data_IF_738717277938
#
_entry.id   IF_738717277938
#
_cell.length_a   1.000
_cell.length_b   1.000
_cell.length_c   1.000
_cell.angle_alpha   90.00
_cell.angle_beta   90.00
_cell.angle_gamma   90.00
#
_symmetry.space_group_name_H-M   'P 1'
#
loop_
_entity.id
_entity.type
_entity.pdbx_description
1 polymer ?
#
# COMPACT_ATOMS: atom_id res chain seq x y z
N UNK A 1 17.59 29.12 -19.41
CA UNK A 1 16.37 28.56 -19.96
C UNK A 1 16.83 27.12 -19.81
N UNK A 2 15.97 26.68 -19.50
CA UNK A 2 16.09 25.17 -19.37
C UNK A 2 15.88 24.50 -20.11
N UNK A 3 16.29 23.66 -21.09
CA UNK A 3 16.12 22.98 -22.52
C UNK A 3 14.71 21.85 -22.12
N UNK A 4 13.58 22.07 -22.21
CA UNK A 4 12.92 21.01 -21.88
C UNK A 4 12.80 19.65 -22.91
N UNK A 5 13.86 18.66 -22.39
CA UNK A 5 13.76 17.46 -23.21
C UNK A 5 12.23 17.02 -23.31
N UNK A 6 12.15 16.84 -24.73
CA UNK A 6 10.55 16.69 -24.96
C UNK A 6 10.85 14.88 -24.52
N UNK A 7 11.65 14.64 -24.36
CA UNK A 7 12.08 12.75 -23.91
C UNK A 7 11.13 12.78 -22.35
N UNK A 8 10.97 13.38 -21.50
CA UNK A 8 10.82 13.59 -20.10
C UNK A 8 9.39 12.79 -20.24
N UNK A 9 8.41 13.13 -21.28
CA UNK A 9 6.96 13.54 -21.37
C UNK A 9 6.34 12.64 -21.66
N UNK A 10 7.25 11.66 -22.88
CA UNK A 10 6.70 10.09 -22.97
C UNK A 10 6.68 9.23 -22.13
N UNK A 11 7.95 9.36 -21.38
CA UNK A 11 8.02 8.45 -19.55
C UNK A 11 6.42 8.31 -18.88
N UNK A 12 5.96 9.85 -18.88
CA UNK A 12 5.06 10.01 -18.28
C UNK A 12 3.67 9.10 -18.21
N UNK A 13 3.36 9.05 -19.49
CA UNK A 13 1.89 8.63 -19.36
C UNK A 13 1.85 7.30 -19.45
N UNK A 14 2.67 6.76 -19.79
CA UNK A 14 2.82 4.89 -19.38
C UNK A 14 3.24 4.50 -18.61
N UNK A 15 3.56 5.44 -17.13
CA UNK A 15 3.66 5.08 -15.70
C UNK A 15 1.80 5.43 -15.35
N UNK A 16 1.40 6.50 -15.62
CA UNK A 16 0.06 6.56 -15.05
C UNK A 16 -0.83 5.44 -16.10
N UNK A 17 -0.55 5.75 -17.38
CA UNK A 17 -2.12 5.72 -18.19
C UNK A 17 -2.26 3.85 -17.99
N UNK A 18 -1.17 2.79 -17.11
CA UNK A 18 -1.53 1.77 -16.77
C UNK A 18 -2.07 1.82 -15.13
N UNK A 19 -1.64 2.24 -14.43
CA UNK A 19 -2.44 1.92 -13.34
C UNK A 19 -3.93 2.39 -13.24
N UNK A 20 -4.97 2.85 -13.89
CA UNK A 20 -5.90 3.41 -13.35
C UNK A 20 -7.16 2.64 -13.69
N UNK A 21 -6.80 0.86 -14.16
CA UNK A 21 -7.74 -0.11 -13.75
C UNK A 21 -7.39 -1.04 -12.30
N UNK A 22 -7.37 -0.54 -11.67
CA UNK A 22 -7.68 -1.19 -10.02
C UNK A 22 -8.71 -0.85 -8.94
N UNK A 23 -8.80 -1.54 -7.91
CA UNK A 23 -10.00 -1.57 -6.85
C UNK A 23 -10.16 -0.09 -6.86
N UNK A 24 -9.51 0.79 -6.65
CA UNK A 24 -9.92 2.30 -6.68
C UNK A 24 -10.87 2.91 -7.61
N UNK A 25 -11.36 2.32 -8.79
CA UNK A 25 -12.42 2.62 -9.40
C UNK A 25 -13.78 2.29 -8.90
N UNK A 26 -14.00 2.10 -7.42
CA UNK A 26 -14.86 1.90 -6.93
C UNK A 26 -14.73 2.74 -5.78
N UNK A 27 -14.15 2.91 -5.15
CA UNK A 27 -13.51 3.59 -3.71
C UNK A 27 -14.70 5.14 -3.77
N UNK A 28 -15.02 5.79 -2.78
CA UNK A 28 -15.94 6.78 -2.86
C UNK A 28 -14.56 7.57 -1.81
N UNK A 29 -14.21 8.41 -2.83
CA UNK A 29 -13.68 9.94 -2.28
C UNK A 29 -14.69 11.04 -2.07
N UNK A 30 -13.77 11.42 -0.97
CA UNK A 30 -14.40 12.57 -0.82
C UNK A 30 -14.26 13.60 -1.58
N UNK A 31 -15.53 14.44 -1.95
CA UNK A 31 -15.69 15.30 -3.32
C UNK A 31 -15.14 16.81 -2.85
N UNK A 32 -14.11 16.93 -2.42
CA UNK A 32 -13.77 18.38 -1.29
C UNK A 32 -11.94 18.11 -2.21
N UNK A 33 -11.05 19.26 -2.07
CA UNK A 33 -9.66 19.48 -2.55
C UNK A 33 -9.15 18.76 -0.88
N UNK A 34 -7.91 17.88 -1.67
CA UNK A 34 -6.55 18.01 -0.62
C UNK A 34 -6.54 19.11 0.50
N UNK A 35 -5.64 18.89 1.38
CA UNK A 35 -6.02 19.96 2.83
C UNK A 35 -7.11 20.30 3.27
N UNK A 36 -8.48 19.79 2.82
CA UNK A 36 -10.11 20.55 3.47
C UNK A 36 -10.00 19.45 4.88
N UNK A 37 -10.31 19.60 5.77
CA UNK A 37 -10.97 18.91 7.03
C UNK A 37 -12.12 18.99 7.10
N UNK A 38 -12.76 17.78 7.15
CA UNK A 38 -14.14 17.10 7.11
C UNK A 38 -14.55 17.24 9.12
N UNK A 39 -15.34 18.05 9.08
CA UNK A 39 -15.66 17.63 10.27
C UNK A 39 -17.14 17.69 10.68
N UNK A 40 -17.15 16.02 11.72
CA UNK A 40 -18.27 15.57 11.99
C UNK A 40 -19.12 16.53 12.71
N UNK A 41 -20.53 16.86 12.51
CA UNK A 41 -21.65 17.47 13.05
C UNK A 41 -21.86 16.26 14.28
N UNK A 42 -22.08 15.34 13.94
CA UNK A 42 -22.53 14.18 15.12
C UNK A 42 -21.38 14.09 16.34
N UNK A 43 -20.05 14.25 16.50
CA UNK A 43 -19.43 14.34 17.25
C UNK A 43 -17.81 14.75 17.30
N UNK A 44 -17.90 16.15 16.47
CA UNK A 44 -17.17 16.79 16.50
C UNK A 44 -15.24 15.93 15.72
N UNK A 45 -15.94 14.71 15.50
CA UNK A 45 -14.62 14.39 15.25
C UNK A 45 -13.66 15.09 13.61
N UNK A 46 -12.91 15.38 13.41
CA UNK A 46 -12.28 15.72 12.30
C UNK A 46 -10.89 15.11 11.70
N UNK A 47 -10.95 14.82 10.01
CA UNK A 47 -10.42 13.94 9.10
C UNK A 47 -9.81 15.08 7.91
N UNK A 48 -8.49 14.82 8.11
CA UNK A 48 -8.01 15.62 6.63
C UNK A 48 -8.37 14.97 5.04
N UNK A 49 -8.48 15.67 4.08
CA UNK A 49 -8.47 14.66 3.00
C UNK A 49 -7.40 15.11 2.51
N UNK A 50 -6.82 13.79 2.01
CA UNK A 50 -5.56 13.83 1.11
C UNK A 50 -6.09 12.70 0.31
N UNK A 51 -5.58 12.97 -1.39
CA UNK A 51 -5.80 12.05 -2.13
C UNK A 51 -7.48 12.11 -2.56
N UNK A 52 -8.02 12.71 -2.04
CA UNK A 52 -9.17 12.15 -1.79
C UNK A 52 -9.88 11.40 -0.59
N UNK A 53 -9.36 10.71 0.23
CA UNK A 53 -9.03 10.07 1.02
C UNK A 53 -9.50 10.57 2.45
N UNK A 54 -10.00 10.06 3.43
CA UNK A 54 -9.79 10.66 5.11
C UNK A 54 -8.64 9.85 6.03
N UNK A 55 -8.60 11.04 6.68
CA UNK A 55 -7.37 10.64 7.59
C UNK A 55 -7.81 11.15 8.83
N UNK A 56 -7.99 10.24 9.93
CA UNK A 56 -7.95 10.75 11.51
C UNK A 56 -7.56 11.68 11.75
N UNK A 57 -7.80 13.11 12.23
CA UNK A 57 -6.54 14.10 12.73
C UNK A 57 -6.84 13.56 14.42
N UNK A 58 -6.07 12.96 15.00
CA UNK A 58 -5.96 12.71 16.40
C UNK A 58 -6.62 14.53 17.47
N UNK A 59 -7.30 14.38 18.44
CA UNK A 59 -7.86 15.82 19.34
C UNK A 59 -6.59 16.05 19.56
N UNK A 60 -5.09 15.94 19.77
CA UNK A 60 -4.23 16.77 20.41
C UNK A 60 -3.25 17.37 19.27
N UNK A 61 -3.88 17.27 17.57
CA UNK A 61 -3.43 17.74 16.52
C UNK A 61 -4.54 19.11 15.71
N UNK A 62 -5.50 18.75 16.80
CA UNK A 62 -6.27 19.66 15.87
C UNK A 62 -6.19 21.18 15.80
N UNK A 63 -5.10 21.62 16.43
CA UNK A 63 -4.73 22.98 16.29
C UNK A 63 -3.71 22.90 15.52
N UNK A 64 -3.32 22.27 14.97
CA UNK A 64 -1.78 22.03 13.82
C UNK A 64 -3.14 22.05 12.21
N UNK A 65 -4.06 21.79 11.76
CA UNK A 65 -5.31 22.28 10.92
C UNK A 65 -5.99 23.12 11.26
N UNK A 66 -5.92 24.71 12.46
CA UNK A 66 -6.70 25.19 12.62
C UNK A 66 -6.71 26.50 11.06
N UNK A 67 -5.84 26.51 10.22
CA UNK A 67 -6.25 27.37 9.08
C UNK A 67 -6.38 26.49 7.85
N UNK A 68 -7.19 25.11 7.99
CA UNK A 68 -7.60 24.69 6.76
C UNK A 68 -9.34 24.65 6.85
N UNK A 69 -9.51 24.73 5.88
CA UNK A 69 -10.75 25.21 4.96
C UNK A 69 -11.68 23.81 5.78
N UNK A 70 -12.84 23.97 6.41
CA UNK A 70 -13.69 22.91 6.92
C UNK A 70 -15.25 22.59 6.75
N UNK A 71 -15.40 21.36 6.24
CA UNK A 71 -16.66 20.97 5.34
C UNK A 71 -17.36 19.98 6.88
N UNK A 72 -18.82 20.61 7.12
CA UNK A 72 -19.48 20.14 7.93
C UNK A 72 -20.14 19.16 7.41
N UNK A 73 -20.10 17.79 7.95
CA UNK A 73 -20.96 16.60 7.34
C UNK A 73 -21.42 15.84 8.86
N UNK A 74 -22.10 14.73 8.29
CA UNK A 74 -22.63 13.61 9.15
C UNK A 74 -21.41 12.49 9.39
N UNK A 75 -21.18 11.98 10.18
CA UNK A 75 -20.00 11.38 10.59
C UNK A 75 -20.48 9.54 9.52
N UNK A 76 -21.55 9.67 9.38
CA UNK A 76 -21.82 8.39 8.54
C UNK A 76 -21.16 8.60 6.88
N UNK A 77 -21.93 9.73 6.34
CA UNK A 77 -21.51 10.37 5.31
C UNK A 77 -19.47 10.31 5.19
N UNK A 78 -18.77 10.55 6.49
CA UNK A 78 -17.40 10.74 6.35
C UNK A 78 -17.44 9.26 6.00
N UNK A 79 -17.64 8.26 7.21
CA UNK A 79 -17.29 6.91 7.29
C UNK A 79 -17.20 6.20 5.86
N UNK A 80 -18.44 6.67 4.75
CA UNK A 80 -18.47 6.27 3.59
C UNK A 80 -17.13 6.65 2.53
N UNK A 81 -16.67 7.62 2.86
CA UNK A 81 -15.29 7.65 2.24
C UNK A 81 -14.06 7.06 2.64
N UNK A 82 -13.76 6.80 1.69
CA UNK A 82 -12.20 5.86 1.89
C UNK A 82 -11.05 6.10 2.14
N UNK A 83 -10.28 5.09 3.00
CA UNK A 83 -8.81 5.61 3.97
C UNK A 83 -7.74 5.77 3.15
N UNK A 84 -7.87 5.08 1.87
CA UNK A 84 -7.27 4.27 0.81
C UNK A 84 -6.62 6.11 -0.34
N UNK A 85 -5.95 6.47 0.03
CA UNK A 85 -5.26 7.78 -1.47
C UNK A 85 -5.46 7.30 -2.65
N UNK A 86 -5.62 7.92 -3.31
CA UNK A 86 -5.78 7.65 -5.02
C UNK A 86 -4.10 7.31 -5.49
N UNK A 87 -4.35 6.48 -6.57
CA UNK A 87 -2.67 6.45 -6.96
C UNK A 87 -2.03 7.90 -7.22
N UNK A 88 -1.03 7.75 -7.05
CA UNK A 88 -0.19 8.79 -7.58
C UNK A 88 -0.03 10.08 -6.38
N UNK A 89 -1.05 9.46 -5.58
CA UNK A 89 -1.04 10.33 -3.88
C UNK A 89 0.37 10.06 -2.96
N UNK A 90 0.59 12.08 -2.70
CA UNK A 90 2.35 11.61 -2.33
C UNK A 90 2.06 11.88 -0.88
N UNK A 91 2.35 11.71 0.24
CA UNK A 91 1.96 12.09 1.73
C UNK A 91 3.43 11.85 2.50
N UNK A 92 3.33 12.80 3.59
CA UNK A 92 3.64 12.37 4.91
C UNK A 92 3.23 12.33 6.27
N UNK A 93 3.50 11.76 6.91
CA UNK A 93 3.36 12.54 8.46
C UNK A 93 3.52 13.81 8.99
N UNK A 94 3.34 14.68 9.39
CA UNK A 94 3.17 16.02 9.93
C UNK A 94 4.38 16.10 11.41
N UNK A 95 5.24 16.86 10.31
CA UNK A 95 7.16 17.32 11.03
C UNK A 95 7.66 16.03 10.92
N UNK A 96 7.48 14.59 9.86
CA UNK A 96 8.35 14.05 9.14
C UNK A 96 8.77 14.13 8.12
N UNK A 97 10.02 13.49 7.78
CA UNK A 97 10.93 13.92 6.47
C UNK A 97 10.56 12.56 6.19
N UNK A 98 10.01 11.57 5.97
CA UNK A 98 10.00 10.27 4.91
C UNK A 98 8.12 10.80 4.20
N UNK A 99 8.72 10.85 2.76
CA UNK A 99 7.88 10.68 2.07
C UNK A 99 7.11 9.55 1.57
N UNK A 100 5.54 9.29 1.25
CA UNK A 100 5.36 7.90 0.84
C UNK A 100 4.72 8.60 -0.25
N UNK A 101 4.16 7.35 -1.70
CA UNK A 101 3.81 7.53 -3.04
C UNK A 101 2.52 6.36 -2.69
N UNK A 102 1.57 6.46 -3.05
CA UNK A 102 0.00 5.46 -3.58
C UNK A 102 0.65 4.97 -4.35
N UNK A 103 0.47 3.85 -4.81
CA UNK A 103 0.59 2.94 -5.95
C UNK A 103 -0.21 1.05 -5.92
N UNK A 104 -1.22 1.09 -6.98
CA UNK A 104 -1.70 -0.09 -6.82
C UNK A 104 -2.61 -0.06 -5.66
N UNK A 105 -3.30 0.89 -5.32
CA UNK A 105 -3.39 1.26 -3.48
C UNK A 105 -3.09 0.90 -2.02
N UNK A 106 -1.49 0.72 -2.53
CA UNK A 106 -0.70 0.87 -1.42
C UNK A 106 0.31 2.01 -1.35
N UNK A 107 1.16 2.10 -0.27
CA UNK A 107 1.92 3.08 0.08
C UNK A 107 3.17 2.63 -0.01
N UNK A 108 4.03 3.59 -0.97
CA UNK A 108 5.38 2.77 -1.15
C UNK A 108 6.47 3.91 -0.87
N UNK A 109 7.90 3.60 0.24
CA UNK A 109 8.35 4.79 0.19
C UNK A 109 9.07 5.53 -0.55
N UNK A 110 9.55 6.91 -0.25
CA UNK A 110 10.11 6.95 -1.39
C UNK A 110 12.15 7.60 -0.83
N UNK A 111 12.70 6.57 -0.89
CA UNK A 111 14.02 6.93 0.02
C UNK A 111 14.78 8.05 0.01
N UNK A 112 14.51 8.80 -0.83
CA UNK A 112 15.59 10.01 -1.46
C UNK A 112 14.94 11.17 -1.93
N UNK A 113 15.39 12.53 -1.83
CA UNK A 113 15.13 13.76 -2.17
C UNK A 113 15.11 13.11 -4.49
N UNK A 114 16.29 12.84 -4.60
CA UNK A 114 16.74 12.57 -6.18
C UNK A 114 15.25 11.77 -6.96
N UNK A 115 15.05 10.19 -5.58
CA UNK A 115 14.13 9.45 -6.26
C UNK A 115 12.27 10.20 -5.94
N UNK A 116 12.56 11.66 -4.76
CA UNK A 116 11.24 12.08 -5.02
C UNK A 116 11.23 13.14 -6.62
N UNK A 117 11.91 13.76 -6.97
CA UNK A 117 11.90 14.29 -8.35
C UNK A 117 10.89 13.81 -9.29
N UNK A 118 10.78 12.78 -9.27
CA UNK A 118 11.07 11.35 -10.20
C UNK A 118 8.77 11.65 -9.78
N UNK A 119 8.74 12.10 -8.29
CA UNK A 119 7.40 11.65 -8.28
C UNK A 119 6.62 13.03 -8.17
N UNK A 120 7.25 14.16 -7.81
CA UNK A 120 7.04 15.45 -7.57
C UNK A 120 6.87 16.12 -8.67
N UNK A 121 6.34 15.73 -9.45
CA UNK A 121 6.59 16.81 -10.54
C UNK A 121 5.38 17.87 -10.90
N UNK A 122 4.61 17.80 -9.86
CA UNK A 122 3.18 18.46 -9.67
C UNK A 122 2.56 18.27 -8.53
N UNK A 123 2.49 17.60 -7.67
CA UNK A 123 1.51 17.05 -6.97
C UNK A 123 2.02 17.61 -5.37
N UNK A 124 1.10 18.48 -5.03
CA UNK A 124 1.57 18.74 -3.15
C UNK A 124 1.41 17.55 -2.03
N UNK A 125 2.60 17.24 -1.27
CA UNK A 125 3.14 16.56 -0.58
C UNK A 125 2.15 16.78 0.53
N UNK A 126 1.06 15.91 0.92
CA UNK A 126 -0.42 16.42 1.62
C UNK A 126 0.59 15.77 2.87
N UNK A 127 0.70 17.04 4.01
CA UNK A 127 0.71 16.39 5.59
C UNK A 127 -0.18 15.81 6.33
N UNK A 128 0.27 14.71 6.40
CA UNK A 128 -1.61 13.86 7.01
C UNK A 128 -1.14 13.71 8.46
N UNK A 129 -1.90 13.55 9.91
CA UNK A 129 -1.83 13.55 11.01
C UNK A 129 -0.96 12.35 11.34
N UNK A 130 -0.42 12.74 12.60
CA UNK A 130 0.73 11.36 13.08
C UNK A 130 -0.48 10.67 13.84
N UNK A 131 -1.04 9.42 13.04
CA UNK A 131 -1.88 8.63 12.82
C UNK A 131 -2.24 7.15 12.72
N UNK A 132 -2.78 6.39 13.07
CA UNK A 132 -2.60 4.98 12.87
C UNK A 132 -3.28 4.68 11.24
N UNK A 133 -2.91 5.96 10.38
CA UNK A 133 -3.03 5.37 8.84
C UNK A 133 -2.47 4.13 7.80
N UNK A 134 -1.41 3.41 8.35
CA UNK A 134 -1.30 2.55 7.91
C UNK A 134 -2.21 1.59 7.75
N UNK A 135 -3.32 1.31 8.96
CA UNK A 135 -3.98 0.13 9.12
C UNK A 135 -5.16 0.01 7.98
N UNK A 136 -5.43 1.02 7.23
CA UNK A 136 -6.64 0.89 6.18
C UNK A 136 -5.76 0.16 5.46
N UNK A 137 -4.47 0.26 5.21
CA UNK A 137 -3.07 -0.46 4.16
C UNK A 137 -3.41 -1.49 4.53
N UNK A 138 -2.94 -2.12 5.33
CA UNK A 138 -2.86 -3.27 6.10
C UNK A 138 -3.81 -4.47 5.90
N UNK A 139 -5.53 -3.85 6.28
CA UNK A 139 -6.33 -4.44 5.59
C UNK A 139 -6.63 -5.10 4.30
N UNK A 140 -6.32 -3.96 3.40
CA UNK A 140 -5.85 -4.06 2.05
C UNK A 140 -5.09 -5.10 1.45
N UNK A 141 -3.86 -4.74 2.41
CA UNK A 141 -2.87 -5.48 2.01
C UNK A 141 -2.56 -7.31 2.14
N UNK A 142 -3.76 -7.87 2.75
CA UNK A 142 -4.34 -8.96 3.15
C UNK A 142 -4.96 -9.64 1.93
N UNK A 143 -6.06 -8.85 2.06
CA UNK A 143 -7.20 -9.31 0.88
C UNK A 143 -6.48 -8.74 -0.49
N UNK A 144 -5.33 -8.39 -1.08
CA UNK A 144 -5.04 -7.96 -2.50
C UNK A 144 -3.62 -8.37 -2.91
N UNK A 145 -3.42 -8.34 -3.88
CA UNK A 145 -1.91 -9.13 -4.44
C UNK A 145 -1.25 -7.63 -5.35
N UNK A 146 -0.30 -7.29 -5.52
CA UNK A 146 -0.21 -5.87 -6.43
C UNK A 146 1.58 -6.46 -7.10
N UNK A 147 1.57 -6.70 -8.40
CA UNK A 147 2.66 -7.31 -9.14
C UNK A 147 3.10 -5.80 -9.60
N UNK A 148 4.62 -5.67 -8.98
CA UNK A 148 5.38 -4.62 -8.50
C UNK A 148 6.81 -4.69 -9.47
N UNK A 149 6.92 -3.66 -9.71
CA UNK A 149 8.53 -3.37 -9.99
C UNK A 149 9.04 -2.50 -10.05
N UNK A 150 10.31 -1.96 -9.22
CA UNK A 150 10.81 -0.73 -8.58
C UNK A 150 11.32 -0.13 -10.02
N UNK A 151 11.02 1.02 -10.62
CA UNK A 151 11.62 2.26 -11.23
C UNK A 151 12.97 1.62 -11.66
N UNK A 152 13.25 1.76 -13.41
CA UNK A 152 14.68 1.26 -13.39
C UNK A 152 15.20 0.06 -13.60
N UNK A 153 14.42 -0.65 -12.60
CA UNK A 153 14.53 -1.95 -12.51
C UNK A 153 14.07 -3.30 -13.90
N UNK A 154 14.34 -4.25 -13.84
CA UNK A 154 13.92 -5.34 -14.43
C UNK A 154 13.13 -6.59 -13.53
N UNK A 155 13.41 -6.73 -12.37
CA UNK A 155 12.94 -7.95 -11.69
C UNK A 155 11.99 -7.15 -11.14
N UNK A 156 10.44 -8.31 -11.48
CA UNK A 156 9.03 -7.93 -10.33
C UNK A 156 9.06 -8.51 -9.28
N UNK A 157 8.23 -8.48 -8.69
CA UNK A 157 7.74 -8.94 -7.53
C UNK A 157 6.30 -9.13 -7.09
N UNK A 158 5.80 -10.03 -6.38
CA UNK A 158 4.32 -10.14 -6.32
C UNK A 158 4.73 -9.41 -4.66
N UNK A 159 3.66 -8.65 -4.39
CA UNK A 159 3.80 -7.92 -3.06
C UNK A 159 2.61 -8.15 -3.03
N UNK A 160 2.40 -9.07 -1.22
CA UNK A 160 1.30 -9.84 -0.87
C UNK A 160 1.57 -9.40 0.89
N UNK A 161 0.45 -9.31 1.65
CA UNK A 161 0.50 -9.49 2.83
C UNK A 161 1.70 -8.77 3.76
N UNK A 162 2.58 -7.41 3.27
CA UNK A 162 4.00 -7.31 3.72
C UNK A 162 5.04 -7.85 3.55
N UNK A 163 5.00 -8.90 2.21
CA UNK A 163 6.39 -9.43 2.37
C UNK A 163 6.23 -9.54 0.48
N UNK A 164 7.48 -9.09 -0.20
CA UNK A 164 7.48 -9.52 -1.12
C UNK A 164 8.09 -10.89 -2.11
N UNK A 165 7.71 -11.20 -3.09
CA UNK A 165 8.08 -12.77 -3.50
C UNK A 165 8.66 -12.41 -4.78
N UNK A 166 9.88 -12.73 -5.54
CA UNK A 166 10.65 -12.49 -6.78
C UNK A 166 9.74 -13.26 -7.83
N UNK A 167 8.93 -12.71 -8.76
CA UNK A 167 8.94 -13.81 -10.20
C UNK A 167 9.81 -13.95 -11.07
N UNK A 168 10.30 -15.21 -10.75
CA UNK A 168 11.80 -16.06 -11.11
C UNK A 168 11.35 -16.64 -12.57
N UNK A 169 9.98 -16.90 -12.74
CA UNK A 169 10.02 -17.53 -14.45
C UNK A 169 8.23 -16.82 -15.12
N UNK A 170 8.52 -17.32 -16.50
CA UNK A 170 7.69 -16.15 -16.80
C UNK A 170 6.03 -17.00 -17.20
N UNK A 171 5.90 -18.37 -16.46
CA UNK A 171 4.50 -18.47 -15.93
C UNK A 171 3.85 -18.45 -14.89
N UNK A 172 5.01 -17.83 -13.82
CA UNK A 172 4.16 -17.22 -12.73
C UNK A 172 3.87 -15.46 -13.03
N UNK A 173 4.59 -14.88 -13.90
CA UNK A 173 5.15 -13.24 -14.94
C UNK A 173 3.34 -13.71 -15.11
N UNK A 174 2.93 -14.22 -16.13
CA UNK A 174 2.08 -14.14 -16.75
C UNK A 174 0.65 -14.67 -16.25
N UNK A 175 0.56 -15.42 -14.72
CA UNK A 175 -0.35 -15.98 -13.81
C UNK A 175 -0.78 -14.82 -13.35
N UNK A 176 0.30 -13.87 -12.92
CA UNK A 176 -0.15 -12.97 -12.44
C UNK A 176 -0.27 -11.09 -13.01
N UNK A 177 -0.77 -11.51 -14.70
CA UNK A 177 -1.11 -10.22 -15.17
C UNK A 177 0.18 -9.59 -16.30
N UNK A 178 1.38 -10.57 -15.99
CA UNK A 178 2.67 -9.49 -16.37
C UNK A 178 2.86 -8.40 -16.75
N UNK A 179 3.20 -8.26 -17.78
CA UNK A 179 3.71 -6.62 -17.66
C UNK A 179 2.91 -5.38 -17.45
N UNK A 180 2.04 -5.52 -18.32
CA UNK A 180 0.97 -4.91 -18.57
C UNK A 180 0.30 -4.46 -17.13
N UNK A 181 0.45 -5.81 -16.23
CA UNK A 181 -0.10 -5.91 -14.37
C UNK A 181 0.54 -4.81 -14.18
N UNK A 182 2.39 -4.88 -14.00
CA UNK A 182 2.96 -4.76 -13.04
C UNK A 182 3.12 -3.17 -12.64
N UNK A 183 3.17 -2.83 -11.78
CA UNK A 183 3.05 -1.21 -11.06
C UNK A 183 4.17 -0.56 -11.06
N UNK A 184 4.57 0.27 -11.31
CA UNK A 184 5.87 0.91 -10.89
C UNK A 184 6.13 1.63 -9.88
N UNK A 185 6.68 1.13 -8.75
CA UNK A 185 7.18 1.85 -7.30
C UNK A 185 8.57 2.40 -7.17
N UNK A 186 8.78 3.30 -7.03
CA UNK A 186 10.09 4.22 -6.25
C UNK A 186 11.14 3.25 -6.02
N UNK A 187 12.05 3.92 -6.55
CA UNK A 187 13.62 2.71 -7.01
C UNK A 187 14.12 2.65 -4.77
N UNK A 188 14.50 1.77 -4.69
CA UNK A 188 15.02 1.63 -3.34
C UNK A 188 13.68 1.37 -2.05
N UNK A 189 12.70 1.27 -2.62
CA UNK A 189 11.17 1.48 -2.30
C UNK A 189 11.13 -0.67 -1.46
N UNK A 190 11.71 -1.35 -1.96
CA UNK A 190 11.84 -2.67 -1.38
C UNK A 190 12.78 -2.99 -0.92
N UNK A 191 13.68 -2.47 -0.73
CA UNK A 191 14.87 -3.20 0.12
C UNK A 191 15.04 -3.43 1.68
N UNK A 192 14.06 -2.31 1.98
CA UNK A 192 13.88 -2.74 3.93
C UNK A 192 12.25 -4.11 3.73
N UNK A 193 11.97 -4.06 2.44
CA UNK A 193 10.74 -5.83 2.51
C UNK A 193 11.40 -6.70 2.47
N UNK A 194 11.21 -7.58 2.93
CA UNK A 194 11.64 -9.02 3.58
C UNK A 194 10.97 -9.92 2.09
N UNK A 195 11.08 -11.34 2.66
CA UNK A 195 10.33 -12.30 1.92
C UNK A 195 8.95 -12.83 3.21
N UNK A 196 9.34 -12.31 4.52
CA UNK A 196 8.79 -13.17 5.10
C UNK A 196 7.48 -12.25 5.41
N UNK A 197 6.05 -12.75 5.29
CA UNK A 197 4.73 -12.11 5.10
C UNK A 197 4.59 -11.70 6.74
N UNK A 198 3.32 -10.85 6.94
CA UNK A 198 2.68 -10.36 8.14
C UNK A 198 2.46 -11.91 8.86
N UNK A 199 2.16 -12.08 10.10
CA UNK A 199 2.09 -12.78 10.61
C UNK A 199 0.55 -13.35 10.51
N UNK A 200 -0.12 -14.14 10.39
CA UNK A 200 -1.77 -14.78 10.28
C UNK A 200 -1.68 -14.48 8.47
N UNK A 201 -1.32 -14.05 7.64
CA UNK A 201 -1.52 -14.44 6.24
C UNK A 201 -2.24 -16.19 5.75
N UNK A 202 -2.64 -16.24 5.21
CA UNK A 202 -3.29 -17.56 4.31
C UNK A 202 -3.04 -17.77 3.34
N UNK A 203 -1.80 -18.04 2.56
CA UNK A 203 -1.37 -18.25 1.66
C UNK A 203 -0.86 -19.50 0.61
N UNK A 204 -0.83 -19.37 -0.51
CA UNK A 204 -1.36 -20.63 -1.05
C UNK A 204 -0.52 -20.64 -2.61
N UNK A 205 0.43 -21.21 -3.02
CA UNK A 205 0.93 -21.39 -3.61
C UNK A 205 0.07 -21.47 -5.10
N UNK A 206 0.49 -20.94 -6.16
CA UNK A 206 -0.77 -20.99 -7.40
C UNK A 206 -1.10 -22.30 -8.33
N UNK A 207 -0.21 -22.94 -7.91
CA UNK A 207 -0.31 -24.37 -8.57
C UNK A 207 -0.80 -25.39 -7.46
N UNK A 208 -0.70 -25.09 -6.16
CA UNK A 208 -0.97 -25.97 -4.91
C UNK A 208 -2.20 -25.34 -4.73
N UNK A 209 -3.47 -26.84 -4.57
CA UNK A 209 -4.42 -26.56 -3.65
C UNK A 209 -4.24 -26.08 -1.83
N UNK A 210 -3.27 -26.57 -1.38
CA UNK A 210 -3.06 -26.74 0.04
C UNK A 210 -3.02 -24.75 0.10
N UNK A 211 -3.36 -24.55 1.01
CA UNK A 211 -3.63 -23.15 1.83
C UNK A 211 -2.60 -22.88 3.18
N UNK A 212 -1.74 -22.20 3.23
CA UNK A 212 -0.82 -22.07 4.51
C UNK A 212 -1.07 -21.62 5.30
N UNK A 213 -1.35 -21.58 6.67
CA UNK A 213 -1.50 -20.40 7.78
C UNK A 213 0.07 -19.87 8.24
N UNK A 214 0.54 -19.05 8.02
CA UNK A 214 1.89 -18.55 8.45
C UNK A 214 1.93 -17.45 9.63
N UNK A 215 2.72 -17.98 10.56
CA UNK A 215 2.87 -17.07 11.92
C UNK A 215 3.77 -17.76 12.75
N UNK A 216 4.24 -17.99 14.11
CA UNK A 216 5.04 -18.30 14.87
C UNK A 216 4.74 -19.73 16.57
N UNK A 217 5.44 -20.60 16.37
CA UNK A 217 5.38 -21.22 17.83
C UNK A 217 4.90 -20.44 18.82
N UNK A 218 5.24 -19.44 19.17
CA UNK A 218 5.12 -18.88 20.22
C UNK A 218 6.19 -17.47 20.56
N UNK A 219 5.96 -16.45 21.37
CA UNK A 219 6.13 -15.39 21.80
C UNK A 219 7.79 -15.60 21.68
N UNK A 220 8.77 -16.21 21.53
CA UNK A 220 9.94 -16.62 22.02
C UNK A 220 10.52 -17.28 20.60
N UNK A 221 9.63 -17.26 19.95
CA UNK A 221 10.01 -17.89 18.56
C UNK A 221 10.41 -16.91 17.37
N UNK A 222 11.61 -16.96 16.99
CA UNK A 222 11.58 -16.06 15.38
C UNK A 222 11.77 -16.51 14.09
N UNK A 223 11.21 -17.63 14.14
CA UNK A 223 11.38 -18.71 13.02
C UNK A 223 9.53 -18.31 12.88
N UNK A 224 9.30 -18.13 11.58
CA UNK A 224 8.19 -18.10 10.90
C UNK A 224 8.09 -19.37 10.44
N UNK A 225 6.85 -19.92 10.31
CA UNK A 225 6.79 -21.78 9.96
C UNK A 225 5.37 -21.30 9.13
N UNK A 226 5.45 -22.45 8.29
CA UNK A 226 3.59 -22.59 7.70
C UNK A 226 3.12 -23.79 8.22
N UNK A 227 1.53 -23.71 8.51
CA UNK A 227 1.10 -24.69 8.67
C UNK A 227 -0.22 -25.04 7.87
N UNK A 228 -0.38 -26.30 7.21
CA UNK A 228 -1.47 -26.53 6.31
C UNK A 228 -2.91 -26.02 7.44
N UNK A 229 -3.82 -25.26 6.25
CA UNK A 229 -4.81 -24.46 7.04
C UNK A 229 -6.47 -25.14 6.15
N UNK A 230 -7.88 -25.36 6.43
CA UNK A 230 -9.07 -25.12 5.87
C UNK A 230 -9.40 -23.84 5.38
N UNK A 231 -9.00 -22.60 6.30
CA UNK A 231 -9.00 -21.26 6.23
C UNK A 231 -8.61 -20.78 4.90
N UNK A 232 -9.74 -19.65 4.08
CA UNK A 232 -9.46 -19.51 2.57
C UNK A 232 -8.18 -18.65 2.79
N UNK A 233 -7.81 -18.87 1.29
CA UNK A 233 -6.15 -18.19 1.02
C UNK A 233 -6.22 -16.69 0.92
N UNK A 234 -6.06 -15.73 1.74
CA UNK A 234 -5.59 -13.90 1.64
C UNK A 234 -5.35 -13.62 0.15
N UNK A 235 -4.36 -14.99 -0.11
CA UNK A 235 -3.87 -14.61 -1.44
C UNK A 235 -2.81 -15.72 -2.25
N UNK A 236 -2.65 -15.85 -3.88
CA UNK A 236 -1.68 -17.20 -4.01
C UNK A 236 -0.69 -16.47 -4.10
N UNK A 237 0.70 -17.11 -4.17
CA UNK A 237 1.92 -16.81 -3.99
C UNK A 237 2.53 -17.52 -5.91
N UNK A 238 3.72 -17.17 -6.03
CA UNK A 238 4.49 -17.75 -7.28
C UNK A 238 4.72 -19.59 -6.23
N UNK A 239 4.73 -20.34 -6.98
CA UNK A 239 5.40 -21.41 -7.03
C UNK A 239 6.83 -21.49 -6.29
N UNK A 240 6.64 -22.23 -5.11
CA UNK A 240 8.28 -22.06 -4.52
C UNK A 240 8.46 -21.03 -3.74
N UNK A 241 7.35 -19.98 -3.65
CA UNK A 241 7.57 -18.86 -2.58
C UNK A 241 7.72 -19.22 -1.15
N UNK A 242 7.03 -20.23 -0.98
CA UNK A 242 6.43 -20.77 0.58
C UNK A 242 7.30 -21.77 0.79
N UNK A 243 8.45 -22.09 0.01
CA UNK A 243 9.91 -23.34 0.41
C UNK A 243 10.39 -22.67 1.50
N UNK A 244 10.65 -21.51 1.88
CA UNK A 244 11.32 -21.15 2.47
C UNK A 244 10.89 -21.08 4.73
N UNK A 245 9.90 -21.34 4.22
CA UNK A 245 8.74 -21.59 5.93
C UNK A 245 8.71 -23.16 6.34
N UNK A 246 10.01 -23.09 7.66
CA UNK A 246 9.19 -24.69 7.34
C UNK A 246 7.97 -24.84 8.24
N UNK A 247 7.91 -26.54 7.55
CA UNK A 247 5.84 -26.90 8.03
C UNK A 247 6.01 -27.03 9.20
N UNK A 248 4.95 -27.00 9.78
CA UNK A 248 4.80 -27.04 11.67
C UNK A 248 3.46 -28.06 11.94
N UNK A 249 3.57 -28.91 12.49
CA UNK A 249 2.33 -30.04 13.02
C UNK A 249 2.17 -29.25 14.02
N UNK A 250 0.68 -28.00 13.90
CA UNK A 250 -0.31 -27.30 14.79
C UNK A 250 -0.72 -25.87 14.31
N UNK A 251 -1.09 -25.15 15.34
CA UNK A 251 -1.61 -23.87 15.08
C UNK A 251 -0.76 -22.98 14.90
N UNK A 252 -0.20 -22.12 14.31
CA UNK A 252 0.50 -21.14 14.28
C UNK A 252 0.09 -20.22 15.44
N UNK A 253 0.98 -19.33 15.91
CA UNK A 253 0.45 -18.14 16.49
C UNK A 253 0.68 -16.72 16.22
N UNK A 254 0.11 -15.93 16.45
CA UNK A 254 0.40 -14.39 15.63
C UNK A 254 0.08 -13.19 17.13
N UNK A 255 1.50 -13.19 17.56
CA UNK A 255 1.38 -12.43 18.26
C UNK A 255 1.18 -10.73 18.63
N UNK A 256 0.67 -10.07 18.93
CA UNK A 256 0.10 -8.89 18.77
C UNK A 256 0.92 -8.31 20.53
#
# INVERSE_FOLDING_TARGET
MRVDSFLSIFRRWLVLGLSLLGAQALANYAPVPDGYVLLSIDNSSRYLVAGGARFYIPPAQVSLYSGASTVALSQATINSYTQIPQDGTLFRQINTSQVYVVVGGMYWAIPSATELDYWDDWKVINNIPNSNWQEAFVNLAFSNKLLVQERTTSQAYLWVAGAKFPITNSSDYTYFGGGGSARIIPLGSLANITSQPWCGANLRERSSSTVYALGYISSSSTTMRKAATSAPAHSDVPDGALAPFPVFTGTPACIW
#
